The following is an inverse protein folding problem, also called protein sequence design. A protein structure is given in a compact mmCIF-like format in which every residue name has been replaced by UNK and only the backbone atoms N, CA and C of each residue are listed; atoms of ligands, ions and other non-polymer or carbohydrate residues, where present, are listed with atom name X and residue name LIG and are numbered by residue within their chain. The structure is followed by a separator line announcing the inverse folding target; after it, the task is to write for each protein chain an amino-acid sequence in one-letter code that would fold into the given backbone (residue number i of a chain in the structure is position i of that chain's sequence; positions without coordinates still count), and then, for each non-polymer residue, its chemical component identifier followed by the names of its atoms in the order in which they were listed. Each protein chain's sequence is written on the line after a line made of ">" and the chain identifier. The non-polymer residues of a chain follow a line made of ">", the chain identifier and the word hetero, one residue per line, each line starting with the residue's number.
data_IF_709797287038
#
_entry.id   IF_709797287038
#
_cell.length_a   1.000
_cell.length_b   1.000
_cell.length_c   1.000
_cell.angle_alpha   90.00
_cell.angle_beta   90.00
_cell.angle_gamma   90.00
#
_symmetry.space_group_name_H-M   'P 1'
#
loop_
_entity.id
_entity.type
_entity.pdbx_description
1 polymer ?
#
# COMPACT_ATOMS: atom_id res chain seq x y z
N UNK A 1 -0.25 -13.23 -9.70
CA UNK A 1 0.10 -12.54 -8.72
C UNK A 1 -0.91 -11.11 -9.01
N UNK A 2 -1.81 -10.69 -8.03
CA UNK A 2 -2.33 -9.49 -8.30
C UNK A 2 -1.06 -7.63 -7.81
N UNK A 3 -0.44 -8.17 -7.63
CA UNK A 3 0.44 -7.02 -7.33
C UNK A 3 0.86 -6.31 -8.91
N UNK A 4 0.91 -5.76 -9.03
CA UNK A 4 1.23 -4.63 -10.64
C UNK A 4 2.30 -3.62 -10.17
N UNK A 5 2.51 -3.45 -8.91
CA UNK A 5 3.86 -2.26 -8.44
C UNK A 5 4.35 -2.90 -7.21
N UNK A 6 5.64 -3.17 -6.71
CA UNK A 6 5.97 -2.79 -5.47
C UNK A 6 7.10 -1.90 -5.05
N UNK A 7 6.88 -0.89 -4.51
CA UNK A 7 7.67 0.17 -4.72
C UNK A 7 8.24 0.77 -3.24
N UNK A 8 9.48 1.00 -3.08
CA UNK A 8 10.33 1.54 -1.86
C UNK A 8 9.98 3.06 -2.09
N UNK A 9 9.68 3.98 -1.14
CA UNK A 9 9.46 5.33 -0.90
C UNK A 9 9.47 5.94 0.17
N UNK A 10 10.43 6.64 0.81
CA UNK A 10 10.53 7.06 1.71
C UNK A 10 9.75 8.40 2.26
N UNK A 11 8.71 8.84 0.94
CA UNK A 11 8.22 10.07 1.06
C UNK A 11 7.00 9.51 0.89
N UNK A 12 6.66 8.01 1.24
CA UNK A 12 4.99 6.81 0.80
C UNK A 12 4.72 7.54 -0.14
N UNK A 13 2.61 8.07 0.00
CA UNK A 13 1.87 8.74 -0.34
C UNK A 13 1.96 10.28 -1.08
N UNK A 14 2.49 10.45 -1.87
CA UNK A 14 3.08 12.12 -1.90
C UNK A 14 3.15 12.75 -3.54
N UNK A 15 2.58 13.97 -3.64
CA UNK A 15 2.50 15.08 -4.90
C UNK A 15 1.98 14.12 -6.26
N UNK A 16 2.32 14.27 -7.24
CA UNK A 16 2.03 13.93 -8.48
C UNK A 16 2.85 12.05 -8.76
N UNK A 17 3.70 11.77 -8.43
CA UNK A 17 4.41 10.72 -8.11
C UNK A 17 3.84 9.36 -8.08
N UNK A 18 2.79 9.33 -7.30
CA UNK A 18 1.52 8.35 -6.62
C UNK A 18 0.57 8.83 -7.77
N UNK A 19 -0.12 9.60 -8.80
CA UNK A 19 -0.97 10.25 -9.25
C UNK A 19 -0.40 9.34 -10.87
N UNK A 20 1.17 9.62 -11.13
CA UNK A 20 1.83 9.15 -12.25
C UNK A 20 1.24 8.00 -12.65
N UNK A 21 1.36 6.90 -10.99
CA UNK A 21 1.69 5.52 -11.18
C UNK A 21 0.41 4.85 -11.26
N UNK A 22 -1.04 5.23 -10.43
CA UNK A 22 -2.41 5.41 -10.84
C UNK A 22 -2.55 5.51 -11.78
N UNK A 23 -2.06 6.69 -12.80
CA UNK A 23 -2.84 6.66 -14.14
C UNK A 23 -2.61 5.61 -15.37
N UNK A 24 -1.20 4.99 -14.74
CA UNK A 24 -0.39 4.40 -15.84
C UNK A 24 -1.10 3.23 -15.91
N UNK A 25 -1.16 2.80 -14.13
CA UNK A 25 -1.05 1.02 -13.97
C UNK A 25 -2.64 0.64 -13.44
N UNK A 26 -3.79 1.83 -13.16
CA UNK A 26 -4.90 1.79 -12.71
C UNK A 26 -4.83 0.64 -11.95
N UNK A 27 -4.62 0.86 -10.62
CA UNK A 27 -4.89 -0.26 -9.47
C UNK A 27 -6.38 -0.18 -8.97
N UNK A 28 -6.43 -0.76 -8.24
CA UNK A 28 -7.76 -1.06 -7.73
C UNK A 28 -7.54 -0.34 -6.18
N UNK A 29 -6.06 -0.70 -5.65
CA UNK A 29 -5.66 -0.19 -4.76
C UNK A 29 -4.58 0.13 -4.03
N UNK A 30 -4.16 0.80 -3.45
CA UNK A 30 -3.18 0.88 -2.90
C UNK A 30 -3.14 1.22 -1.92
N UNK A 31 -1.65 -0.19 -1.28
CA UNK A 31 -1.46 -0.67 0.41
C UNK A 31 0.04 0.49 0.64
N UNK A 32 0.07 1.06 1.98
CA UNK A 32 0.96 1.02 2.75
C UNK A 32 1.30 0.79 3.55
N UNK A 33 2.86 -0.46 3.48
CA UNK A 33 3.11 -1.07 4.65
C UNK A 33 3.41 0.35 5.65
N UNK A 34 3.36 0.46 6.62
CA UNK A 34 4.03 1.15 7.56
C UNK A 34 3.36 0.85 9.31
N UNK A 35 4.02 0.34 9.99
CA UNK A 35 3.47 -0.08 11.07
C UNK A 35 3.46 0.56 12.05
N UNK A 36 4.33 2.03 11.89
CA UNK A 36 3.82 3.07 12.53
C UNK A 36 2.93 4.43 12.61
N UNK A 37 2.61 4.23 11.18
CA UNK A 37 1.78 4.89 10.93
C UNK A 37 0.61 4.05 10.88
N UNK A 38 -0.09 2.83 10.52
CA UNK A 38 -0.76 2.24 11.05
C UNK A 38 -1.74 2.29 12.48
N UNK A 39 -0.41 2.36 13.45
CA UNK A 39 -0.84 2.12 15.06
C UNK A 39 -1.08 4.19 15.01
N UNK A 40 -1.19 4.88 14.49
CA UNK A 40 -1.50 6.49 14.89
C UNK A 40 -2.99 6.56 13.77
N UNK A 41 -3.82 6.56 14.35
CA UNK A 41 -5.28 7.14 13.48
C UNK A 41 -5.04 8.40 12.89
N UNK A 42 -4.71 9.32 13.11
CA UNK A 42 -4.39 10.37 12.44
C UNK A 42 -3.63 10.34 11.24
N UNK A 43 -2.35 9.82 11.49
CA UNK A 43 -1.70 9.92 10.23
C UNK A 43 -1.74 9.15 8.99
N UNK A 44 -2.63 7.84 9.63
CA UNK A 44 -3.51 6.80 8.53
C UNK A 44 -4.43 7.39 7.82
N UNK A 45 -5.52 8.11 8.60
CA UNK A 45 -6.71 9.13 8.19
C UNK A 45 -5.80 10.03 6.52
N UNK A 46 -4.48 10.66 7.20
CA UNK A 46 -3.87 11.42 6.41
C UNK A 46 -3.49 11.15 5.02
N UNK A 47 -2.95 9.51 5.55
CA UNK A 47 -2.45 8.74 4.27
C UNK A 47 -3.22 8.11 3.48
N UNK A 48 -4.41 8.08 3.84
CA UNK A 48 -5.84 7.29 3.29
C UNK A 48 -6.70 8.56 2.46
N UNK A 49 -6.30 9.46 2.54
CA UNK A 49 -6.67 11.06 1.82
C UNK A 49 -6.22 11.80 1.21
N UNK A 50 -4.87 11.13 0.76
CA UNK A 50 -3.64 11.42 0.81
C UNK A 50 -3.61 11.56 -1.16
N UNK A 51 -4.50 10.28 -1.58
CA UNK A 51 -4.94 10.35 -3.26
C UNK A 51 -6.20 10.74 -3.01
N UNK A 52 -6.51 11.43 -4.40
CA UNK A 52 -7.60 11.98 -4.45
C UNK A 52 -8.57 11.15 -5.55
N UNK A 53 -8.36 10.03 -6.56
CA UNK A 53 -9.04 9.71 -7.41
C UNK A 53 -9.81 8.76 -6.67
N UNK A 54 -11.49 8.87 -6.99
CA UNK A 54 -12.04 7.74 -5.91
C UNK A 54 -12.38 6.79 -5.65
N UNK A 55 -12.33 6.30 -7.10
CA UNK A 55 -12.53 4.97 -7.75
C UNK A 55 -11.35 4.14 -7.31
N UNK A 56 -10.16 4.52 -7.00
CA UNK A 56 -8.97 4.07 -5.77
C UNK A 56 -8.95 3.42 -4.58
N UNK A 57 -8.89 2.74 -3.79
CA UNK A 57 -9.10 2.34 -2.61
C UNK A 57 -7.63 2.85 -1.98
N UNK A 58 -7.07 3.48 -1.06
CA UNK A 58 -6.25 3.52 -0.30
C UNK A 58 -6.09 3.17 0.96
N UNK A 59 -5.09 2.30 1.66
CA UNK A 59 -5.35 1.76 3.23
C UNK A 59 -3.51 1.63 3.56
N UNK A 60 -3.77 2.10 4.59
CA UNK A 60 -2.23 1.72 5.22
C UNK A 60 -2.54 0.56 6.41
N UNK A 61 -1.83 -0.40 6.38
CA UNK A 61 -1.83 -1.62 7.06
C UNK A 61 -0.44 -1.85 7.87
N UNK A 62 -0.40 -2.33 8.88
CA UNK A 62 0.37 -3.10 9.73
C UNK A 62 0.72 -4.56 9.16
N UNK A 63 1.94 -5.24 9.89
CA UNK A 63 2.41 -6.45 9.10
C UNK A 63 1.04 -7.13 9.41
N UNK A 64 0.38 -7.57 10.45
CA UNK A 64 -0.90 -8.40 10.91
C UNK A 64 -1.59 -8.63 9.56
N UNK A 65 -2.21 -6.63 9.80
CA UNK A 65 -3.57 -6.43 8.99
C UNK A 65 -3.06 -7.12 7.28
N UNK A 66 -1.78 -6.61 6.95
CA UNK A 66 -1.21 -7.09 5.88
C UNK A 66 -1.16 -8.54 5.45
N UNK A 67 -0.81 -9.44 6.19
CA UNK A 67 -0.84 -10.39 5.75
C UNK A 67 -2.29 -11.56 6.13
N UNK A 68 -3.16 -10.64 7.14
CA UNK A 68 -4.30 -11.07 6.97
C UNK A 68 -5.52 -10.75 5.61
N UNK A 69 -4.66 -9.99 5.04
CA UNK A 69 -5.57 -9.04 3.67
C UNK A 69 -4.64 -10.25 2.61
N UNK A 70 -3.69 -10.50 2.72
CA UNK A 70 -3.40 -11.86 1.52
C UNK A 70 -4.15 -12.74 1.58
N UNK A 71 -4.89 -12.99 2.55
CA UNK A 71 -5.58 -14.75 2.20
C UNK A 71 -7.02 -14.31 2.42
N UNK A 72 -6.91 -13.15 1.69
CA UNK A 72 -9.02 -12.31 1.47
C UNK A 72 -8.76 -12.96 0.02
N UNK A 73 -10.44 -13.11 -0.21
CA UNK A 73 -10.81 -13.18 -1.80
C UNK A 73 -10.44 -11.96 -2.23
N UNK A 74 -10.06 -10.61 -1.71
CA UNK A 74 -10.03 -9.76 -2.32
C UNK A 74 -8.87 -9.36 -2.78
N UNK A 75 -7.96 -9.88 -2.29
CA UNK A 75 -6.67 -9.82 -2.64
C UNK A 75 -6.39 -10.64 -4.09
N UNK A 76 -7.13 -11.39 -4.30
CA UNK A 76 -6.95 -12.35 -5.92
C UNK A 76 -7.79 -12.26 -6.94
N UNK A 77 -8.09 -10.79 -6.39
CA UNK A 77 -9.23 -10.27 -7.70
C UNK A 77 -8.86 -8.26 -7.64
N UNK A 78 -8.12 -8.21 -6.76
CA UNK A 78 -7.78 -6.48 -7.11
C UNK A 78 -6.28 -6.51 -7.96
N UNK A 79 -6.05 -5.27 -8.63
CA UNK A 79 -4.67 -4.92 -8.79
C UNK A 79 -4.05 -4.03 -8.17
N UNK A 80 -3.35 -4.12 -7.29
CA UNK A 80 -2.51 -3.32 -6.01
C UNK A 80 -1.03 -3.46 -6.27
N UNK A 81 -0.79 -2.10 -5.97
CA UNK A 81 0.16 -1.62 -5.72
C UNK A 81 0.75 -1.45 -4.61
N UNK A 82 1.65 -1.84 -4.33
CA UNK A 82 2.45 -2.23 -2.54
C UNK A 82 3.70 -0.80 -2.70
N UNK A 83 3.45 -0.04 -1.62
CA UNK A 83 4.25 0.60 -0.87
C UNK A 83 4.94 0.39 0.20
N UNK A 84 6.32 0.51 0.45
CA UNK A 84 6.98 0.54 0.93
C UNK A 84 8.31 1.43 1.68
N UNK A 85 8.51 1.87 2.90
CA UNK A 85 9.22 3.11 2.82
C UNK A 85 10.52 2.73 2.37
N UNK A 86 11.11 1.38 3.71
CA UNK A 86 12.44 0.86 2.96
C UNK A 86 12.74 -0.65 2.67
N UNK A 87 13.92 -0.99 2.02
CA UNK A 87 14.14 -1.92 2.04
C UNK A 87 14.40 -2.79 2.69
N UNK A 88 14.26 -2.27 4.03
CA UNK A 88 13.96 -3.30 5.32
C UNK A 88 12.71 -3.79 5.80
N UNK A 89 11.85 -2.99 5.12
CA UNK A 89 10.35 -3.13 5.54
C UNK A 89 9.94 -4.15 4.91
N UNK A 90 10.40 -4.16 3.30
CA UNK A 90 10.23 -5.07 2.64
C UNK A 90 10.87 -6.42 2.85
N UNK A 91 12.01 -6.89 2.69
CA UNK A 91 12.82 -8.03 3.26
C UNK A 91 12.49 -8.30 4.35
N UNK A 92 11.50 -7.80 5.59
CA UNK A 92 10.65 -8.33 6.53
C UNK A 92 9.12 -9.02 6.00
N UNK A 93 8.89 -8.51 5.02
CA UNK A 93 7.55 -8.88 4.13
C UNK A 93 7.78 -10.59 3.56
N UNK A 94 8.60 -10.37 2.75
CA UNK A 94 9.19 -11.50 2.25
C UNK A 94 9.74 -12.39 3.46
N UNK A 95 10.05 -12.15 4.37
CA UNK A 95 11.10 -13.54 5.46
C UNK A 95 9.85 -13.89 5.74
N UNK A 96 8.13 -13.53 5.83
CA UNK A 96 6.96 -13.36 6.19
C UNK A 96 6.40 -14.38 5.35
N UNK A 97 6.92 -14.90 4.00
CA UNK A 97 6.30 -15.50 3.13
C UNK A 97 5.47 -14.99 2.22
N UNK A 98 5.37 -13.67 2.36
CA UNK A 98 4.69 -12.65 1.22
C UNK A 98 5.50 -12.74 -0.11
#
# INVERSE_FOLDING_TARGET
>A
MPFVLVRIDDRLIHGQVIMGWGHALKPDRIILYNDEIARNPWERELCECSYTDSDVKVCVCSLEQFLQYLQSEEFTKEKIILLVESPKDLLRLLDCGV
#
